data_IF_211199621962
#
_entry.id   IF_211199621962
#
_cell.length_a   1.000
_cell.length_b   1.000
_cell.length_c   1.000
_cell.angle_alpha   90.00
_cell.angle_beta   90.00
_cell.angle_gamma   90.00
#
_symmetry.space_group_name_H-M   'P 1'
#
loop_
_entity.id
_entity.type
_entity.pdbx_description
1 polymer ?
#
# COMPACT_ATOMS: atom_id res chain seq x y z
N UNK A 1 9.48 -5.32 6.09
CA UNK A 1 9.28 -4.09 5.35
C UNK A 1 9.69 -2.46 5.63
N UNK A 2 10.63 -1.68 4.87
CA UNK A 2 10.78 -0.37 5.60
C UNK A 2 10.47 0.84 5.13
N UNK A 3 9.79 1.52 5.81
CA UNK A 3 9.08 2.66 5.89
C UNK A 3 9.44 3.84 6.02
N UNK A 4 9.67 4.82 4.94
CA UNK A 4 10.35 5.83 4.34
C UNK A 4 10.07 6.63 5.65
N UNK A 5 9.54 6.84 6.48
CA UNK A 5 9.05 7.75 8.06
C UNK A 5 8.97 9.22 6.74
N UNK A 6 8.16 9.47 6.47
CA UNK A 6 8.21 10.72 5.31
C UNK A 6 7.28 11.50 6.56
N UNK A 7 7.47 12.13 7.53
CA UNK A 7 6.59 12.81 8.95
C UNK A 7 6.31 13.98 7.99
N UNK A 8 5.08 14.48 7.80
CA UNK A 8 4.47 15.41 7.40
C UNK A 8 4.34 15.37 6.51
N UNK A 9 4.19 14.36 5.71
CA UNK A 9 3.58 14.14 3.84
C UNK A 9 1.61 13.53 4.18
N UNK A 10 0.92 14.75 4.07
CA UNK A 10 -0.49 14.53 4.05
C UNK A 10 -0.83 13.66 2.62
N UNK A 11 -1.69 12.39 2.87
CA UNK A 11 -1.89 11.15 2.07
C UNK A 11 -3.37 11.73 1.66
N UNK A 12 -3.96 12.74 2.15
CA UNK A 12 -5.12 13.35 1.71
C UNK A 12 -5.33 13.55 0.08
N UNK A 13 -5.96 12.74 -0.89
CA UNK A 13 -5.96 12.99 -2.08
C UNK A 13 -4.99 12.56 -2.97
N UNK A 14 -4.01 12.10 -2.60
CA UNK A 14 -2.73 11.15 -3.07
C UNK A 14 -3.04 9.68 -3.52
N UNK A 15 -2.39 9.35 -4.77
CA UNK A 15 -2.46 8.24 -5.74
C UNK A 15 -1.12 7.04 -4.59
N UNK A 16 -1.39 6.26 -4.17
CA UNK A 16 -0.20 4.98 -3.82
C UNK A 16 -0.19 4.00 -4.14
N UNK A 17 1.10 3.79 -4.38
CA UNK A 17 1.58 2.79 -5.15
C UNK A 17 2.21 1.76 -3.92
N UNK A 18 1.77 0.70 -3.77
CA UNK A 18 2.08 -0.15 -3.24
C UNK A 18 2.69 -1.30 -3.51
N UNK A 19 3.97 -1.43 -2.79
CA UNK A 19 5.29 -2.35 -3.44
C UNK A 19 5.62 -4.09 -2.55
N UNK A 20 5.12 -4.79 -3.43
CA UNK A 20 6.12 -6.06 -3.03
C UNK A 20 6.37 -7.03 -3.78
N UNK A 21 7.28 -7.71 -3.05
CA UNK A 21 7.63 -8.79 -4.14
C UNK A 21 6.63 -10.21 -4.67
N UNK A 22 6.18 -10.44 -3.46
CA UNK A 22 5.33 -11.56 -3.90
C UNK A 22 3.65 -11.74 -3.24
N UNK A 23 2.99 -11.60 -3.56
CA UNK A 23 1.42 -11.64 -3.23
C UNK A 23 1.07 -13.24 -3.53
N UNK A 24 0.98 -14.03 -1.98
CA UNK A 24 0.32 -14.48 -1.47
C UNK A 24 -1.67 -14.69 -1.54
N UNK A 25 -1.78 -14.66 -0.36
CA UNK A 25 -3.23 -14.83 0.22
C UNK A 25 -3.87 -13.02 0.02
N UNK A 26 -2.99 -12.26 -0.11
CA UNK A 26 -3.60 -10.38 -0.26
C UNK A 26 -3.53 -9.87 1.07
N UNK A 27 -3.75 -10.57 2.33
CA UNK A 27 -4.18 -10.57 3.74
C UNK A 27 -3.57 -9.19 4.07
N UNK A 28 -1.85 -9.01 3.69
CA UNK A 28 -0.99 -8.15 3.99
C UNK A 28 -1.02 -6.63 3.53
N UNK A 29 -0.96 -7.27 2.28
CA UNK A 29 -1.59 -5.91 1.07
C UNK A 29 -2.93 -5.33 1.46
N UNK A 30 -4.22 -6.23 1.83
CA UNK A 30 -5.41 -5.83 2.25
C UNK A 30 -5.27 -4.58 3.10
N UNK A 31 -4.65 -5.41 3.96
CA UNK A 31 -4.52 -4.32 5.46
C UNK A 31 -3.90 -3.18 5.14
N UNK A 32 -2.82 -2.85 4.49
CA UNK A 32 -1.92 -1.65 4.28
C UNK A 32 -2.90 -0.98 3.41
N UNK A 33 -3.36 -1.32 2.48
CA UNK A 33 -4.06 -0.40 1.68
C UNK A 33 -5.81 0.28 2.34
N UNK A 34 -6.08 -0.45 3.01
CA UNK A 34 -7.00 -0.14 4.16
C UNK A 34 -6.52 1.16 5.04
N UNK A 35 -5.21 0.77 5.64
CA UNK A 35 -4.93 1.64 6.73
C UNK A 35 -4.19 3.13 5.37
N UNK A 36 -4.28 2.84 4.24
CA UNK A 36 -4.01 3.98 3.30
C UNK A 36 -4.94 4.88 3.28
N UNK A 37 -6.10 4.20 2.82
CA UNK A 37 -7.62 4.71 2.64
C UNK A 37 -7.63 5.39 3.80
N UNK A 38 -8.01 4.92 4.92
CA UNK A 38 -8.17 5.17 6.05
C UNK A 38 -6.95 7.26 6.63
N UNK A 39 -5.91 6.73 6.08
CA UNK A 39 -5.37 8.13 6.23
C UNK A 39 -5.44 9.19 4.78
N UNK A 40 -6.90 8.80 4.10
CA UNK A 40 -7.35 10.14 3.20
C UNK A 40 -6.26 9.55 1.88
N UNK A 41 -5.67 8.57 1.59
CA UNK A 41 -5.74 8.30 -0.18
C UNK A 41 -6.51 7.91 -0.57
N UNK A 42 -6.56 8.49 -2.03
CA UNK A 42 -7.49 8.73 -2.82
C UNK A 42 -7.09 7.12 -4.10
N UNK A 43 -6.36 6.95 -4.45
CA UNK A 43 -6.24 5.84 -5.09
C UNK A 43 -4.93 5.46 -4.69
N UNK A 44 -5.71 3.81 -4.74
CA UNK A 44 -4.44 2.67 -4.22
C UNK A 44 -4.30 1.96 -5.32
N UNK A 45 -3.21 1.25 -5.49
CA UNK A 45 -2.63 -0.12 -6.56
C UNK A 45 -1.30 -0.70 -5.65
N UNK A 46 -1.37 -1.90 -6.14
CA UNK A 46 -0.59 -2.63 -5.79
C UNK A 46 0.08 -3.34 -7.30
N UNK A 47 1.56 -3.53 -6.99
CA UNK A 47 2.54 -4.20 -8.06
C UNK A 47 3.18 -5.22 -7.07
N UNK A 48 3.53 -6.06 -7.43
CA UNK A 48 4.16 -7.46 -7.10
C UNK A 48 4.39 -8.02 -7.97
N UNK A 49 6.05 -8.56 -8.11
CA UNK A 49 7.15 -9.36 -8.65
C UNK A 49 6.01 -11.10 -8.72
N UNK A 50 5.33 -11.29 -8.38
CA UNK A 50 5.13 -12.52 -8.26
C UNK A 50 3.72 -12.81 -7.58
N UNK A 51 2.88 -13.79 -8.04
CA UNK A 51 1.83 -14.21 -7.32
C UNK A 51 1.96 -15.60 -7.18
N UNK A 52 1.64 -16.42 -5.94
CA UNK A 52 1.57 -17.69 -5.47
C UNK A 52 -0.04 -17.95 -5.53
N UNK A 53 0.08 -19.51 -5.88
CA UNK A 53 -1.58 -19.65 -5.52
C UNK A 53 -2.10 -20.25 -4.42
#
# INVERSE_FOLDING_TARGET
FAINRMSGVSLKGKSVLLVDDVLTTGASLSAAASCLKKAGAENIAVCVVARVK
#
